data_IF_922577679780
#
_entry.id   IF_922577679780
#
_cell.length_a   1.000
_cell.length_b   1.000
_cell.length_c   1.000
_cell.angle_alpha   90.00
_cell.angle_beta   90.00
_cell.angle_gamma   90.00
#
_symmetry.space_group_name_H-M   'P 1'
#
loop_
_entity.id
_entity.type
_entity.pdbx_description
1 polymer ?
#
# COMPACT_ATOMS: atom_id res chain seq x y z
N UNK A 1 10.20 32.76 -33.41
CA UNK A 1 9.61 33.16 -31.60
C UNK A 1 11.44 32.72 -30.93
N UNK A 2 11.93 33.63 -30.27
CA UNK A 2 12.80 33.64 -29.40
C UNK A 2 12.67 32.85 -28.13
N UNK A 3 12.49 31.33 -28.56
CA UNK A 3 12.76 30.78 -27.31
C UNK A 3 13.96 30.96 -26.18
N UNK A 4 13.13 31.07 -25.31
CA UNK A 4 13.88 31.72 -23.84
C UNK A 4 15.11 30.46 -23.76
N UNK A 5 16.57 30.93 -23.34
CA UNK A 5 17.33 29.88 -23.59
C UNK A 5 16.93 29.19 -21.76
N UNK A 6 16.55 29.94 -20.69
CA UNK A 6 16.27 29.03 -19.74
C UNK A 6 15.25 27.57 -20.05
N UNK A 7 14.07 28.25 -20.95
CA UNK A 7 13.35 26.71 -21.36
C UNK A 7 13.87 25.82 -22.37
N UNK A 8 14.77 26.11 -22.87
CA UNK A 8 15.99 25.42 -23.61
C UNK A 8 16.35 24.45 -22.82
N UNK A 9 17.01 24.63 -22.06
CA UNK A 9 17.99 24.17 -20.75
C UNK A 9 16.73 23.39 -19.95
N UNK A 10 15.64 23.50 -19.31
CA UNK A 10 14.37 23.09 -19.03
C UNK A 10 14.20 22.23 -19.96
N UNK A 11 13.60 22.04 -20.81
CA UNK A 11 13.53 20.69 -21.91
C UNK A 11 14.03 19.80 -22.03
N UNK A 12 15.41 19.66 -22.19
CA UNK A 12 16.64 18.86 -21.91
C UNK A 12 16.88 18.35 -20.80
N UNK A 13 16.26 18.30 -19.33
CA UNK A 13 16.11 17.69 -18.04
C UNK A 13 15.86 16.03 -18.29
N UNK A 14 16.49 15.43 -18.01
CA UNK A 14 16.20 13.91 -18.15
C UNK A 14 14.78 13.82 -17.39
N UNK A 15 14.53 14.31 -16.68
CA UNK A 15 12.94 14.12 -16.25
C UNK A 15 12.18 14.57 -16.78
N UNK A 16 12.40 15.19 -18.06
CA UNK A 16 11.01 15.10 -19.31
C UNK A 16 11.32 14.20 -20.25
N UNK A 17 12.22 12.97 -20.17
CA UNK A 17 11.73 12.04 -21.00
C UNK A 17 10.88 11.05 -20.43
N UNK A 18 10.82 11.13 -18.83
CA UNK A 18 9.58 10.19 -17.64
C UNK A 18 7.87 10.85 -18.58
N UNK A 19 7.36 9.89 -19.10
CA UNK A 19 6.07 10.20 -19.33
C UNK A 19 5.24 10.43 -18.17
N UNK A 20 4.38 11.42 -18.35
CA UNK A 20 3.42 12.48 -17.40
C UNK A 20 2.17 11.95 -17.78
N UNK A 21 1.72 11.82 -17.30
CA UNK A 21 -0.14 10.96 -18.09
C UNK A 21 -1.10 12.01 -16.89
N UNK A 22 -2.15 12.46 -17.34
CA UNK A 22 -3.36 13.30 -16.64
C UNK A 22 -4.06 12.43 -16.08
N UNK A 23 -4.83 11.70 -14.77
CA UNK A 23 -5.80 11.00 -14.29
C UNK A 23 -6.68 10.65 -14.79
N UNK A 24 -6.83 9.76 -15.59
CA UNK A 24 -7.97 8.70 -16.06
C UNK A 24 -8.72 8.15 -15.29
N UNK A 25 -9.53 8.14 -14.58
CA UNK A 25 -10.60 7.29 -13.48
C UNK A 25 -11.15 6.17 -14.24
N UNK A 26 -11.82 6.53 -15.48
CA UNK A 26 -12.56 5.51 -16.06
C UNK A 26 -11.40 4.58 -16.40
N UNK A 27 -10.63 4.41 -16.87
CA UNK A 27 -9.22 3.85 -17.40
C UNK A 27 -8.87 3.16 -15.88
N UNK A 28 -8.89 3.46 -15.11
CA UNK A 28 -8.00 3.18 -13.15
C UNK A 28 -6.80 3.50 -13.16
N UNK A 29 -6.26 4.64 -14.28
CA UNK A 29 -4.96 5.28 -14.63
C UNK A 29 -5.30 6.81 -13.79
N UNK A 30 -5.49 6.36 -12.23
CA UNK A 30 -5.54 7.43 -11.09
C UNK A 30 -4.71 6.20 -9.77
N UNK A 31 -3.87 7.67 -8.79
CA UNK A 31 -2.73 7.40 -8.08
C UNK A 31 -3.99 6.60 -6.41
N UNK A 32 -4.78 7.15 -5.78
CA UNK A 32 -5.75 7.13 -5.07
C UNK A 32 -6.84 8.20 -5.44
N UNK A 33 -7.92 7.71 -4.51
CA UNK A 33 -8.78 8.46 -3.89
C UNK A 33 -10.20 8.84 -5.45
N UNK A 34 -10.08 7.77 -6.08
CA UNK A 34 -10.77 7.42 -7.43
C UNK A 34 -12.69 7.68 -7.35
N UNK A 35 -13.18 8.74 -7.98
CA UNK A 35 -14.50 8.68 -7.73
C UNK A 35 -15.19 7.57 -7.96
N UNK A 36 -14.76 6.43 -8.43
CA UNK A 36 -15.31 5.08 -8.52
C UNK A 36 -15.03 4.13 -7.14
N UNK A 37 -14.02 4.48 -6.18
CA UNK A 37 -13.61 3.98 -5.02
C UNK A 37 -14.60 3.65 -4.72
N UNK A 38 -14.82 1.87 -3.52
CA UNK A 38 -16.11 1.99 -3.11
C UNK A 38 -16.35 3.05 -1.67
N UNK A 39 -17.14 3.14 -0.84
CA UNK A 39 -17.23 4.04 0.26
C UNK A 39 -16.90 2.50 1.24
N UNK A 40 -16.32 2.85 2.44
CA UNK A 40 -15.71 1.83 3.18
C UNK A 40 -17.41 1.26 4.15
N UNK A 41 -17.73 -0.03 3.74
CA UNK A 41 -19.10 -0.74 4.55
C UNK A 41 -18.64 -2.40 4.65
N UNK A 42 -19.44 -2.64 5.92
CA UNK A 42 -19.36 -4.35 6.42
C UNK A 42 -20.62 -4.53 7.00
N UNK A 43 -21.49 -5.67 6.40
CA UNK A 43 -22.26 -6.12 7.19
C UNK A 43 -22.01 -7.68 7.21
N UNK A 44 -22.46 -7.98 8.48
CA UNK A 44 -21.98 -9.39 8.90
C UNK A 44 -23.47 -10.04 9.13
N UNK A 45 -24.08 -10.72 8.80
CA UNK A 45 -24.88 -12.07 9.19
C UNK A 45 -24.88 -13.28 9.69
N UNK A 46 -24.88 -13.67 10.66
CA UNK A 46 -24.98 -15.24 10.99
C UNK A 46 -23.32 -15.67 11.36
N UNK A 47 -22.43 -14.53 11.21
CA UNK A 47 -20.81 -14.97 11.23
C UNK A 47 -20.63 -14.56 9.55
N UNK A 48 -21.33 -14.35 8.83
CA UNK A 48 -20.65 -14.25 7.43
C UNK A 48 -21.16 -12.87 7.02
N UNK A 49 -20.01 -12.68 5.88
CA UNK A 49 -20.25 -11.41 5.62
C UNK A 49 -21.17 -11.32 4.31
N UNK A 50 -22.15 -10.08 4.27
CA UNK A 50 -23.49 -10.21 3.49
C UNK A 50 -22.96 -8.49 2.75
N UNK A 51 -22.39 -8.14 3.03
CA UNK A 51 -21.77 -6.54 2.26
C UNK A 51 -20.76 -6.80 2.88
N UNK A 52 -19.54 -5.89 1.69
CA UNK A 52 -18.71 -5.35 1.93
C UNK A 52 -18.24 -4.55 1.11
N UNK A 53 -17.74 -3.25 1.11
CA UNK A 53 -17.27 -1.86 0.45
C UNK A 53 -18.67 -1.35 -0.58
N UNK A 54 -20.62 -1.54 0.06
CA UNK A 54 -21.14 -1.13 -0.95
C UNK A 54 -21.47 -1.82 -1.91
N UNK A 55 -20.86 -3.34 -1.96
CA UNK A 55 -21.16 -4.59 -2.71
C UNK A 55 -21.84 -5.26 -1.69
N UNK A 56 -22.61 -6.12 -2.22
CA UNK A 56 -23.29 -7.24 -2.15
C UNK A 56 -23.14 -8.56 -2.01
N UNK A 57 -23.02 -9.55 -1.30
CA UNK A 57 -22.35 -10.53 -1.33
C UNK A 57 -22.89 -11.31 -2.49
N UNK A 58 -24.19 -11.31 -2.83
CA UNK A 58 -24.68 -11.76 -4.49
C UNK A 58 -23.46 -11.22 -5.67
N UNK A 59 -23.06 -10.34 -5.46
CA UNK A 59 -22.27 -9.72 -6.33
C UNK A 59 -20.81 -9.95 -6.13
N UNK A 60 -20.26 -10.58 -5.31
CA UNK A 60 -18.75 -10.46 -4.87
C UNK A 60 -18.05 -11.49 -5.75
N UNK A 61 -16.84 -11.28 -6.07
CA UNK A 61 -16.21 -11.73 -7.26
C UNK A 61 -15.19 -12.91 -6.64
N UNK A 62 -14.47 -13.22 -7.27
CA UNK A 62 -13.37 -14.12 -6.39
C UNK A 62 -12.75 -13.72 -5.34
N UNK A 63 -11.95 -12.67 -5.79
CA UNK A 63 -11.02 -11.69 -4.71
C UNK A 63 -12.36 -11.10 -3.25
N UNK A 64 -13.13 -10.65 -3.52
CA UNK A 64 -14.52 -10.13 -2.84
C UNK A 64 -14.39 -11.45 -1.49
N UNK A 65 -14.81 -12.67 -1.91
CA UNK A 65 -15.34 -13.91 -1.76
C UNK A 65 -14.24 -14.39 -0.81
N UNK A 66 -12.96 -14.63 -1.07
CA UNK A 66 -11.31 -14.33 -0.63
C UNK A 66 -11.56 -13.82 0.72
N UNK A 67 -11.53 -12.20 0.47
CA UNK A 67 -11.30 -11.40 1.77
C UNK A 67 -12.42 -11.52 2.72
N UNK A 68 -13.73 -11.78 2.25
CA UNK A 68 -14.95 -12.17 3.07
C UNK A 68 -14.64 -13.23 4.08
N UNK A 69 -14.30 -14.12 3.39
CA UNK A 69 -14.02 -15.40 3.99
C UNK A 69 -13.40 -16.28 4.92
N UNK A 70 -12.13 -15.16 4.19
CA UNK A 70 -10.62 -15.59 5.07
C UNK A 70 -9.29 -14.55 5.54
N UNK A 71 -9.55 -13.17 5.29
CA UNK A 71 -9.00 -11.91 5.81
C UNK A 71 -9.53 -11.28 6.69
N UNK A 72 -10.56 -11.53 6.91
CA UNK A 72 -11.03 -10.49 8.03
C UNK A 72 -11.73 -11.05 9.38
N UNK A 73 -11.05 -10.84 10.40
CA UNK A 73 -11.30 -10.95 11.85
C UNK A 73 -12.78 -10.31 12.14
N UNK A 74 -13.38 -11.41 11.82
CA UNK A 74 -15.05 -10.79 12.04
C UNK A 74 -15.38 -10.15 13.52
N UNK A 75 -14.40 -10.82 14.56
CA UNK A 75 -14.96 -11.14 16.10
C UNK A 75 -14.32 -9.57 16.16
N UNK A 76 -13.41 -8.47 15.34
CA UNK A 76 -13.05 -7.21 16.09
C UNK A 76 -13.57 -6.40 14.75
N UNK A 77 -14.16 -6.85 13.38
CA UNK A 77 -14.82 -6.18 12.07
C UNK A 77 -15.76 -5.05 12.52
N UNK A 78 -16.82 -5.15 12.91
CA UNK A 78 -18.13 -4.48 13.42
C UNK A 78 -17.16 -2.94 14.49
N UNK A 79 -16.10 -3.30 15.50
CA UNK A 79 -15.44 -2.54 16.30
C UNK A 79 -14.93 -1.72 15.25
N UNK A 80 -13.40 -2.27 14.58
CA UNK A 80 -12.57 -1.66 13.35
C UNK A 80 -13.55 -0.28 12.48
N UNK A 81 -14.55 -1.36 11.86
CA UNK A 81 -15.16 -0.29 10.87
C UNK A 81 -16.09 1.04 11.73
N UNK A 82 -16.68 0.91 12.50
CA UNK A 82 -17.24 1.93 13.10
C UNK A 82 -16.50 3.00 14.02
N UNK A 83 -14.89 2.69 14.07
CA UNK A 83 -13.77 3.07 14.64
C UNK A 83 -13.71 4.42 13.27
N UNK A 84 -13.75 5.82 13.42
CA UNK A 84 -13.21 6.81 12.71
C UNK A 84 -12.18 6.66 12.18
N UNK A 85 -11.95 6.71 10.58
CA UNK A 85 -10.60 6.29 9.76
C UNK A 85 -9.61 7.06 9.92
N UNK A 86 -9.96 8.42 10.45
CA UNK A 86 -8.84 9.50 10.90
C UNK A 86 -8.42 8.96 11.91
N UNK A 87 -9.14 8.80 13.19
CA UNK A 87 -8.50 8.41 14.28
C UNK A 87 -7.76 7.25 14.77
N UNK A 88 -7.78 6.20 13.78
CA UNK A 88 -6.79 5.50 13.44
C UNK A 88 -5.87 5.88 12.50
N UNK A 89 -5.75 6.59 11.86
CA UNK A 89 -4.49 7.28 10.95
C UNK A 89 -3.87 7.87 11.96
N UNK A 90 -4.27 8.90 13.77
CA UNK A 90 -3.70 9.17 14.42
C UNK A 90 -2.99 8.80 15.34
N UNK A 91 -3.46 7.17 15.25
CA UNK A 91 -2.92 6.35 16.56
C UNK A 91 -1.65 5.27 15.54
N UNK A 92 -2.20 5.30 14.10
CA UNK A 92 -0.59 5.41 13.40
C UNK A 92 0.58 6.15 13.89
N UNK A 93 0.11 7.09 13.91
CA UNK A 93 1.75 8.03 14.51
C UNK A 93 1.89 8.19 15.99
N UNK A 94 0.75 7.80 16.64
CA UNK A 94 1.11 8.39 18.46
C UNK A 94 1.81 6.81 19.26
N UNK A 95 3.09 7.76 19.67
CA UNK A 95 3.89 6.73 20.01
C UNK A 95 3.50 5.92 21.45
N UNK A 96 2.40 6.37 22.18
CA UNK A 96 1.89 6.03 23.21
C UNK A 96 1.08 4.52 22.68
N UNK A 97 1.28 4.59 21.40
CA UNK A 97 0.08 3.40 20.56
C UNK A 97 0.82 2.69 19.94
N UNK A 98 0.68 1.26 20.91
CA UNK A 98 1.87 -0.28 20.71
C UNK A 98 1.11 -0.58 19.19
N UNK A 99 1.74 -1.54 18.76
CA UNK A 99 1.62 -1.88 16.96
C UNK A 99 0.94 -2.85 17.20
N UNK A 100 0.76 -3.76 18.38
CA UNK A 100 -0.20 -4.80 18.84
C UNK A 100 -1.69 -4.15 18.83
N UNK A 101 -1.91 -3.26 19.16
CA UNK A 101 -2.99 -2.62 19.45
C UNK A 101 -3.70 -2.03 17.84
N UNK A 102 -2.95 -1.65 17.52
CA UNK A 102 -3.48 -1.21 16.27
C UNK A 102 -3.84 -2.54 14.86
N UNK A 103 -2.43 -3.43 14.44
CA UNK A 103 -2.91 -5.18 14.80
C UNK A 103 -4.11 -5.33 15.16
N UNK A 104 -4.55 -5.18 16.30
CA UNK A 104 -5.71 -5.80 16.41
C UNK A 104 -7.19 -5.23 15.65
N UNK A 105 -7.07 -3.58 15.20
CA UNK A 105 -7.89 -3.16 14.78
C UNK A 105 -7.84 -3.45 13.58
N UNK A 106 -6.66 -3.25 12.70
CA UNK A 106 -6.60 -3.43 11.27
C UNK A 106 -7.01 -4.90 10.34
N UNK A 107 -7.08 -5.75 10.98
CA UNK A 107 -7.56 -7.43 11.01
C UNK A 107 -9.12 -7.24 10.52
N UNK A 108 -9.57 -6.08 11.41
CA UNK A 108 -11.36 -6.01 11.30
C UNK A 108 -11.71 -5.04 9.93
N UNK A 109 -10.77 -4.54 9.40
CA UNK A 109 -10.83 -3.26 8.50
C UNK A 109 -10.92 -3.94 6.43
N UNK A 110 -11.86 -3.36 6.48
CA UNK A 110 -12.20 -3.57 4.97
C UNK A 110 -10.86 -2.99 3.74
N UNK A 111 -10.82 -3.66 2.68
CA UNK A 111 -9.95 -3.13 1.98
C UNK A 111 -10.30 -1.07 1.69
N UNK A 112 -11.45 -0.88 1.51
CA UNK A 112 -11.53 0.47 1.18
C UNK A 112 -11.36 1.52 2.66
N UNK A 113 -11.86 0.89 3.85
CA UNK A 113 -11.66 1.49 4.90
C UNK A 113 -9.85 1.35 5.27
N UNK A 114 -8.91 0.06 4.99
CA UNK A 114 -7.86 0.47 5.04
C UNK A 114 -7.49 1.63 4.05
N UNK A 115 -7.62 1.94 2.73
CA UNK A 115 -7.19 2.99 2.04
C UNK A 115 -7.75 4.65 2.56
N UNK A 116 -8.61 4.68 2.48
CA UNK A 116 -9.32 5.56 3.45
C UNK A 116 -8.45 6.33 5.08
N UNK A 117 -7.74 4.93 5.94
CA UNK A 117 -7.66 5.40 6.60
C UNK A 117 -5.73 6.53 6.09
N UNK A 118 -5.42 5.92 5.23
CA UNK A 118 -3.88 6.32 4.77
C UNK A 118 -4.13 7.41 3.83
N UNK A 119 -4.93 7.64 3.33
CA UNK A 119 -5.79 8.92 2.92
C UNK A 119 -5.99 10.25 3.48
N UNK A 120 -5.99 10.15 5.19
CA UNK A 120 -5.84 10.96 5.84
C UNK A 120 -4.40 11.07 6.49
N UNK A 121 -3.50 10.97 5.50
CA UNK A 121 -1.69 10.53 6.11
C UNK A 121 -1.01 11.56 4.85
N UNK A 122 -0.21 12.48 5.54
CA UNK A 122 1.17 12.85 4.67
C UNK A 122 2.31 11.94 4.23
N UNK A 123 2.98 12.21 3.65
CA UNK A 123 4.18 11.46 3.59
C UNK A 123 4.81 10.86 4.90
N UNK A 124 5.50 12.38 5.27
CA UNK A 124 5.87 12.27 6.65
C UNK A 124 4.97 10.81 7.67
N UNK A 125 3.77 11.45 8.00
CA UNK A 125 2.84 10.67 8.78
C UNK A 125 2.72 8.77 8.53
N UNK A 126 2.89 8.91 7.22
CA UNK A 126 2.99 7.71 6.12
C UNK A 126 4.36 6.64 6.91
N UNK A 127 5.16 7.35 6.47
CA UNK A 127 7.23 6.77 7.08
C UNK A 127 6.75 6.68 8.73
N UNK A 128 6.21 7.36 9.24
CA UNK A 128 6.00 7.01 10.89
C UNK A 128 5.34 5.93 11.28
N UNK A 129 4.17 5.72 10.48
CA UNK A 129 3.23 5.01 10.97
C UNK A 129 4.23 3.41 10.29
N UNK A 130 4.93 3.58 9.21
CA UNK A 130 4.92 2.55 8.32
C UNK A 130 6.69 1.74 9.42
N UNK A 131 7.03 2.95 10.19
CA UNK A 131 8.42 2.32 11.08
C UNK A 131 7.90 1.80 12.59
N UNK A 132 6.85 1.88 13.09
CA UNK A 132 6.09 1.56 14.19
C UNK A 132 5.61 0.44 13.40
N UNK A 133 4.85 0.06 12.28
CA UNK A 133 3.61 -0.91 11.78
C UNK A 133 4.96 -2.27 11.04
N UNK A 134 6.12 -2.32 10.79
CA UNK A 134 6.84 -2.92 10.31
C UNK A 134 7.02 -4.19 11.01
N UNK A 135 6.98 -5.32 10.80
CA UNK A 135 7.30 -6.82 11.61
C UNK A 135 8.44 -7.15 12.28
N UNK A 136 9.47 -6.84 11.47
CA UNK A 136 10.65 -7.26 11.52
C UNK A 136 11.77 -5.80 11.86
N UNK A 137 12.20 -5.66 13.27
CA UNK A 137 12.92 -4.66 13.97
C UNK A 137 13.94 -3.90 13.02
N UNK A 138 15.07 -5.10 12.29
CA UNK A 138 15.73 -4.48 11.75
C UNK A 138 15.51 -4.91 10.35
N UNK A 139 15.50 -3.37 9.56
CA UNK A 139 15.44 -3.72 8.01
C UNK A 139 16.55 -4.62 7.30
N UNK A 140 15.73 -5.02 5.99
CA UNK A 140 16.67 -6.03 5.10
C UNK A 140 16.19 -5.00 3.80
N UNK A 141 17.51 -5.47 3.05
CA UNK A 141 17.35 -4.93 1.74
C UNK A 141 16.72 -6.57 0.50
N UNK A 142 16.20 -6.42 -0.21
CA UNK A 142 16.43 -7.52 -1.74
C UNK A 142 17.35 -6.55 -3.02
N UNK A 143 18.21 -7.41 -4.15
CA UNK A 143 18.44 -6.91 -5.10
C UNK A 143 18.17 -7.70 -5.91
N UNK A 144 17.99 -7.78 -7.16
CA UNK A 144 18.36 -7.95 -8.34
C UNK A 144 18.93 -8.57 -9.10
N UNK A 145 19.41 -9.60 -9.85
CA UNK A 145 20.91 -10.50 -10.04
C UNK A 145 20.44 -10.71 -11.18
N UNK A 146 20.25 -10.43 -12.32
CA UNK A 146 19.67 -10.89 -13.61
C UNK A 146 21.07 -10.57 -14.49
N UNK A 147 21.09 -11.26 -15.66
CA UNK A 147 21.85 -10.28 -17.20
C UNK A 147 20.92 -11.70 -18.32
N UNK A 148 21.06 -10.43 -19.56
CA UNK A 148 20.60 -10.33 -20.13
C UNK A 148 20.84 -12.02 -21.20
N UNK A 149 22.06 -12.69 -20.97
CA UNK A 149 22.55 -13.49 -21.54
C UNK A 149 22.13 -14.91 -20.65
N UNK A 150 21.51 -14.55 -19.73
CA UNK A 150 21.08 -15.65 -18.87
C UNK A 150 21.70 -16.54 -18.24
N UNK A 151 23.15 -16.08 -18.27
CA UNK A 151 24.43 -17.05 -17.55
C UNK A 151 24.50 -16.97 -15.75
N UNK A 152 24.69 -18.26 -16.02
CA UNK A 152 24.93 -18.80 -14.18
C UNK A 152 26.14 -18.31 -13.88
N UNK A 153 27.40 -18.35 -14.30
CA UNK A 153 28.41 -17.50 -14.48
C UNK A 153 28.49 -16.24 -13.62
N UNK A 154 27.48 -15.52 -14.41
CA UNK A 154 27.65 -14.32 -14.11
C UNK A 154 26.12 -13.77 -12.95
N UNK A 155 25.67 -14.17 -12.95
CA UNK A 155 24.48 -14.46 -11.62
C UNK A 155 25.74 -14.87 -10.73
N UNK A 156 26.02 -15.96 -10.91
CA UNK A 156 26.84 -16.43 -9.44
C UNK A 156 27.70 -15.08 -8.88
N UNK A 157 28.45 -14.47 -9.71
CA UNK A 157 29.50 -13.35 -9.40
C UNK A 157 28.45 -12.27 -8.95
N UNK A 158 27.68 -11.62 -9.23
CA UNK A 158 26.71 -10.99 -8.76
C UNK A 158 25.88 -11.27 -7.79
N UNK A 159 25.82 -12.25 -7.32
CA UNK A 159 25.35 -12.45 -5.91
C UNK A 159 26.22 -12.79 -4.91
N UNK A 160 27.62 -13.19 -5.52
CA UNK A 160 28.21 -13.46 -4.01
C UNK A 160 29.02 -11.39 -4.09
N UNK A 161 28.87 -10.41 -5.19
CA UNK A 161 29.12 -9.11 -4.53
C UNK A 161 28.16 -8.75 -4.01
N UNK A 162 26.98 -8.33 -4.33
CA UNK A 162 25.77 -8.45 -3.52
C UNK A 162 25.31 -8.94 -2.09
N UNK A 163 26.08 -9.89 -1.71
CA UNK A 163 25.96 -10.57 -0.32
C UNK A 163 26.88 -9.89 0.37
N UNK A 164 26.53 -9.88 1.94
CA UNK A 164 27.49 -8.60 2.70
C UNK A 164 28.15 -9.63 3.61
N UNK A 165 27.85 -11.26 3.25
CA UNK A 165 28.44 -12.09 3.90
C UNK A 165 30.25 -12.32 3.47
N UNK A 166 30.43 -11.25 3.21
CA UNK A 166 32.26 -10.64 2.47
C UNK A 166 33.20 -9.62 3.21
N UNK A 167 32.03 -8.44 4.13
CA UNK A 167 32.64 -7.61 4.93
C UNK A 167 32.92 -7.70 5.77
N UNK A 168 32.78 -8.85 6.74
CA UNK A 168 32.50 -9.32 8.21
C UNK A 168 33.60 -9.90 8.49
N UNK A 169 34.56 -10.31 7.61
CA UNK A 169 36.04 -11.25 8.12
C UNK A 169 36.28 -10.57 7.10
#
# INVERSE_FOLDING_TARGET
MTQSRRFAILAERPINQETFVEPWPEAGLIVADSPFDPQPSLRIDEGVVVEMDGKARADFDAIDLFIADHALDLAVAEAAMATPSQQIAHQLVDVNVPQSALRAIVRGCTPAKLCQIIGHMNVLEMMMGLAKMRVRKTPANQAHVTNWKESSALRGRGRSRGSPARLCR
#
